data_IF_409231505766
#
_entry.id   IF_409231505766
#
_cell.length_a   1.000
_cell.length_b   1.000
_cell.length_c   1.000
_cell.angle_alpha   90.00
_cell.angle_beta   90.00
_cell.angle_gamma   90.00
#
_symmetry.space_group_name_H-M   'P 1'
#
loop_
_entity.id
_entity.type
_entity.pdbx_description
1 polymer ?
#
# COMPACT_ATOMS: atom_id res chain seq x y z
N UNK A 1 -3.01 -21.14 -27.31
CA UNK A 1 -4.38 -19.80 -26.31
C UNK A 1 -3.60 -19.75 -25.02
N UNK A 2 -4.15 -18.73 -24.21
CA UNK A 2 -3.68 -18.53 -22.68
C UNK A 2 -4.34 -18.46 -22.15
N UNK A 3 -5.18 -19.15 -21.05
CA UNK A 3 -6.45 -18.90 -19.94
C UNK A 3 -5.70 -19.09 -18.68
N UNK A 4 -6.27 -17.98 -18.05
CA UNK A 4 -5.91 -17.27 -16.42
C UNK A 4 -6.80 -17.65 -15.75
N UNK A 5 -6.58 -18.12 -14.56
CA UNK A 5 -7.55 -17.85 -13.05
C UNK A 5 -6.33 -17.10 -12.17
N UNK A 6 -7.28 -16.84 -10.83
CA UNK A 6 -6.50 -16.22 -9.82
C UNK A 6 -5.11 -17.04 -9.64
N UNK A 7 -4.67 -18.09 -9.52
CA UNK A 7 -3.69 -19.12 -9.33
C UNK A 7 -3.61 -19.87 -10.51
N UNK A 8 -3.92 -19.90 -11.88
CA UNK A 8 -2.96 -20.79 -12.76
C UNK A 8 -3.15 -20.04 -14.17
N UNK A 9 -1.99 -20.15 -15.18
CA UNK A 9 -2.00 -20.25 -15.99
C UNK A 9 -1.85 -21.78 -17.10
N UNK A 10 -2.80 -21.51 -18.36
CA UNK A 10 -2.88 -22.73 -18.82
C UNK A 10 -2.47 -22.38 -20.57
N UNK A 11 -1.47 -22.77 -20.82
CA UNK A 11 -0.85 -22.69 -22.15
C UNK A 11 -1.50 -23.89 -23.43
N UNK A 12 -1.75 -23.79 -24.41
CA UNK A 12 -2.31 -24.95 -25.41
C UNK A 12 -1.20 -24.77 -26.62
N UNK A 13 -0.28 -26.14 -26.37
CA UNK A 13 0.60 -26.01 -26.77
C UNK A 13 0.60 -26.21 -28.60
N UNK A 14 -0.12 -26.85 -28.84
CA UNK A 14 -0.87 -26.77 -30.23
C UNK A 14 -0.69 -28.44 -30.88
N UNK A 15 0.00 -29.07 -30.29
CA UNK A 15 0.14 -30.59 -30.51
C UNK A 15 -0.95 -31.59 -29.80
N UNK A 16 -2.10 -30.99 -29.41
CA UNK A 16 -2.85 -31.95 -28.45
C UNK A 16 -2.11 -32.19 -27.08
N UNK A 17 -1.30 -31.10 -26.72
CA UNK A 17 -0.84 -31.11 -25.14
C UNK A 17 -0.62 -30.17 -24.59
N UNK A 18 -0.81 -29.55 -23.10
CA UNK A 18 -0.80 -28.37 -22.94
C UNK A 18 -0.05 -28.46 -21.10
N UNK A 19 0.23 -27.05 -21.21
CA UNK A 19 1.10 -26.60 -19.99
C UNK A 19 0.28 -26.29 -18.61
N UNK A 20 0.11 -26.62 -18.11
CA UNK A 20 -0.23 -26.08 -16.60
C UNK A 20 0.51 -25.12 -15.79
N UNK A 21 0.47 -24.24 -14.96
CA UNK A 21 1.09 -23.42 -13.90
C UNK A 21 0.20 -23.03 -12.88
N UNK A 22 0.64 -23.98 -11.53
CA UNK A 22 -0.43 -23.68 -10.47
C UNK A 22 0.39 -23.17 -9.24
N UNK A 23 -0.17 -21.75 -8.69
CA UNK A 23 0.55 -21.09 -7.52
C UNK A 23 -0.25 -21.66 -6.44
N UNK A 24 0.60 -21.22 -5.38
CA UNK A 24 -0.38 -21.19 -4.16
C UNK A 24 -0.97 -20.13 -3.63
N UNK A 25 -0.62 -18.68 -4.03
CA UNK A 25 -1.28 -17.55 -3.99
C UNK A 25 -1.70 -16.59 -5.37
N UNK A 26 -2.98 -16.05 -5.39
CA UNK A 26 -3.12 -15.08 -6.50
C UNK A 26 -2.20 -14.67 -7.19
N UNK A 27 -1.93 -14.94 -8.31
CA UNK A 27 -0.97 -14.18 -9.31
C UNK A 27 -1.35 -13.54 -10.71
N UNK A 28 -2.54 -13.66 -11.02
CA UNK A 28 -3.40 -13.27 -11.21
C UNK A 28 -4.83 -12.02 -10.58
N UNK A 29 -5.26 -11.21 -11.35
CA UNK A 29 -6.32 -10.43 -10.77
C UNK A 29 -7.50 -10.20 -11.77
N UNK A 30 -9.05 -9.89 -11.13
CA UNK A 30 -9.50 -9.37 -12.56
C UNK A 30 -9.95 -7.69 -12.66
N UNK A 31 -9.79 -7.33 -14.04
CA UNK A 31 -9.92 -6.53 -14.23
C UNK A 31 -10.70 -6.24 -15.24
N UNK A 32 -12.03 -5.45 -15.38
CA UNK A 32 -12.70 -4.99 -16.64
C UNK A 32 -13.39 -6.94 -17.30
N UNK A 33 -13.28 -7.61 -16.26
CA UNK A 33 -13.62 -8.93 -16.53
C UNK A 33 -12.48 -10.03 -16.97
N UNK A 34 -11.25 -9.36 -17.27
CA UNK A 34 -10.70 -10.15 -17.87
C UNK A 34 -9.41 -11.03 -16.74
N UNK A 35 -8.61 -11.52 -16.41
CA UNK A 35 -7.52 -11.86 -16.05
C UNK A 35 -6.72 -11.52 -16.32
N UNK A 36 -5.56 -10.81 -15.26
CA UNK A 36 -4.03 -9.71 -15.71
C UNK A 36 -3.75 -10.36 -14.34
N UNK A 37 -2.06 -10.29 -14.96
CA UNK A 37 -1.10 -10.08 -13.78
C UNK A 37 -1.05 -9.14 -12.58
N UNK A 38 -0.86 -9.92 -11.65
CA UNK A 38 -1.03 -8.94 -10.48
C UNK A 38 0.30 -7.74 -10.50
N UNK A 39 0.38 -7.10 -10.77
CA UNK A 39 1.05 -5.56 -10.32
C UNK A 39 1.23 -4.81 -9.15
N UNK A 40 2.34 -4.96 -8.38
CA UNK A 40 2.22 -4.03 -7.24
C UNK A 40 3.42 -2.85 -7.47
N UNK A 41 3.34 -2.76 -8.29
CA UNK A 41 4.40 -1.14 -8.95
C UNK A 41 3.11 -0.24 -8.49
N UNK A 42 3.54 1.00 -7.46
CA UNK A 42 3.12 1.57 -6.85
C UNK A 42 3.04 3.61 -8.17
N UNK A 43 2.22 3.54 -8.29
CA UNK A 43 1.85 4.64 -9.39
C UNK A 43 1.22 5.77 -9.34
N UNK A 44 1.83 7.11 -9.74
CA UNK A 44 0.31 8.01 -10.05
C UNK A 44 -1.24 7.82 -10.44
N UNK A 45 -2.14 7.62 -9.58
CA UNK A 45 -3.58 7.58 -9.81
C UNK A 45 -3.95 9.06 -10.37
N UNK A 46 -4.13 9.51 -10.89
CA UNK A 46 -4.40 11.52 -10.86
C UNK A 46 -3.54 12.00 -10.68
N UNK A 47 -3.68 13.34 -9.70
CA UNK A 47 -3.09 14.55 -9.17
C UNK A 47 -3.06 14.15 -7.94
N UNK A 48 -3.67 13.26 -7.05
CA UNK A 48 -4.35 13.57 -5.92
C UNK A 48 -3.77 11.88 -4.94
N UNK A 49 -3.73 11.28 -5.84
CA UNK A 49 -3.63 9.77 -5.39
C UNK A 49 -2.35 8.52 -5.67
N UNK A 50 -1.99 7.94 -5.12
CA UNK A 50 -0.76 6.86 -5.07
C UNK A 50 -1.29 5.77 -5.24
N UNK A 51 -1.66 4.77 -6.23
CA UNK A 51 -2.08 3.29 -6.01
C UNK A 51 -1.47 2.71 -6.50
N UNK A 52 -0.97 1.00 -5.97
CA UNK A 52 -0.76 0.00 -6.96
C UNK A 52 -1.53 -0.26 -8.40
N UNK A 53 -0.59 -0.87 -9.07
CA UNK A 53 -1.02 -0.73 -10.66
C UNK A 53 -1.95 -1.92 -10.77
N UNK A 54 -1.81 -3.14 -10.08
CA UNK A 54 -3.45 -4.27 -10.54
C UNK A 54 -2.72 -4.95 -9.30
N UNK A 55 -3.27 -5.12 -8.27
CA UNK A 55 -3.37 -5.65 -7.22
C UNK A 55 -4.62 -5.72 -6.40
N UNK A 56 -5.59 -6.70 -5.69
CA UNK A 56 -6.45 -7.42 -5.27
C UNK A 56 -7.23 -6.37 -4.15
N UNK A 57 -6.29 -5.99 -3.05
CA UNK A 57 -6.35 -4.66 -2.31
C UNK A 57 -5.72 -3.33 -3.04
N UNK A 58 -6.85 -2.76 -2.61
CA UNK A 58 -6.49 -1.31 -3.76
C UNK A 58 -6.33 -0.23 -2.52
N UNK A 59 -5.04 -0.32 -1.67
CA UNK A 59 -4.78 0.81 -1.15
C UNK A 59 -4.37 1.89 -1.54
N UNK A 60 -5.17 3.31 -1.46
CA UNK A 60 -4.41 4.16 -1.78
C UNK A 60 -3.49 5.63 -0.28
N UNK A 61 -2.83 6.28 -1.37
CA UNK A 61 -1.69 6.94 -0.29
C UNK A 61 -2.01 8.58 -1.04
N UNK A 62 -1.84 9.02 -0.01
CA UNK A 62 -1.84 10.59 -0.60
C UNK A 62 -0.10 11.23 -1.11
N UNK A 63 0.07 11.68 -1.93
CA UNK A 63 1.58 12.07 -2.90
C UNK A 63 1.93 13.34 -1.70
N UNK A 64 1.21 13.88 -0.82
CA UNK A 64 1.16 14.98 0.04
C UNK A 64 0.74 14.49 1.70
N UNK A 65 1.10 14.28 2.72
CA UNK A 65 0.35 14.05 3.99
C UNK A 65 0.10 15.63 4.05
N UNK A 66 -1.76 15.11 4.42
CA UNK A 66 -2.15 15.82 5.40
C UNK A 66 -2.60 16.01 6.53
N UNK A 67 -2.14 16.80 7.83
CA UNK A 67 -2.41 17.10 9.32
C UNK A 67 -2.44 15.40 9.47
N UNK A 68 -0.86 14.87 9.34
CA UNK A 68 -0.70 13.11 9.24
C UNK A 68 -1.64 12.44 8.22
N UNK A 69 -2.36 12.26 7.94
CA UNK A 69 -3.25 12.02 7.14
C UNK A 69 -2.27 10.92 6.31
N UNK A 70 -1.72 10.01 5.34
CA UNK A 70 -1.14 9.35 4.52
C UNK A 70 -1.65 8.13 3.56
N UNK A 71 -2.63 7.34 4.51
CA UNK A 71 -3.67 5.96 3.43
C UNK A 71 -4.97 6.31 3.50
N UNK A 72 -5.64 5.63 2.51
CA UNK A 72 -7.53 4.98 2.80
C UNK A 72 -6.86 3.36 2.40
N UNK A 73 -7.84 3.21 2.71
CA UNK A 73 -8.33 1.55 2.20
C UNK A 73 -10.05 1.40 2.16
N UNK A 74 -10.54 0.92 1.11
CA UNK A 74 -12.01 1.00 0.76
C UNK A 74 -12.49 1.99 0.08
N UNK A 75 -13.27 1.58 -0.68
CA UNK A 75 -14.74 2.41 -1.81
C UNK A 75 -15.17 2.99 -1.26
N UNK A 76 -15.86 4.57 -1.38
CA UNK A 76 -16.83 5.57 -1.28
C UNK A 76 -16.77 5.96 0.16
N UNK A 77 -18.09 5.52 0.74
CA UNK A 77 -18.31 5.79 1.94
C UNK A 77 -17.90 4.88 3.14
N UNK A 78 -17.37 3.78 2.60
CA UNK A 78 -17.06 2.63 3.59
C UNK A 78 -15.16 2.96 4.02
N UNK A 79 -14.61 3.82 3.61
CA UNK A 79 -13.45 4.24 3.57
C UNK A 79 -12.36 4.16 5.45
N UNK A 80 -11.54 3.14 5.60
CA UNK A 80 -10.24 3.55 6.40
C UNK A 80 -9.78 4.89 5.98
N UNK A 81 -9.09 5.45 6.83
CA UNK A 81 -8.23 6.92 6.59
C UNK A 81 -7.00 6.41 7.86
N UNK A 82 -5.84 6.30 7.55
CA UNK A 82 -5.20 6.44 8.69
C UNK A 82 -4.10 7.61 8.59
N UNK A 83 -3.86 7.90 9.69
CA UNK A 83 -3.37 9.17 10.08
C UNK A 83 -2.07 9.20 11.12
N UNK A 84 -0.75 9.46 10.94
CA UNK A 84 -0.32 9.23 12.06
C UNK A 84 0.26 11.01 12.46
N UNK A 85 -0.02 11.29 13.82
CA UNK A 85 -0.71 13.00 14.10
C UNK A 85 0.83 12.92 14.78
N UNK A 86 1.45 12.10 15.28
CA UNK A 86 2.36 12.41 16.24
C UNK A 86 3.41 11.55 17.63
N UNK A 87 4.16 11.93 17.52
CA UNK A 87 4.96 11.05 18.94
C UNK A 87 5.29 11.27 19.86
N UNK A 88 5.41 10.45 21.04
CA UNK A 88 5.62 10.45 22.03
C UNK A 88 7.02 10.42 22.47
N UNK A 89 7.90 11.36 23.42
CA UNK A 89 9.44 10.93 23.90
C UNK A 89 9.45 11.11 24.98
N UNK A 90 11.22 11.13 25.46
CA UNK A 90 11.59 11.75 26.21
C UNK A 90 11.72 13.35 26.11
N UNK A 91 11.57 13.95 25.49
CA UNK A 91 11.50 15.43 25.35
C UNK A 91 10.10 15.78 25.19
N UNK A 92 8.97 14.90 25.37
CA UNK A 92 7.21 14.82 25.44
C UNK A 92 6.80 14.92 24.14
N UNK A 93 5.47 15.39 23.95
CA UNK A 93 4.90 14.82 22.53
C UNK A 93 5.31 15.79 20.93
N UNK A 94 6.04 15.22 20.31
CA UNK A 94 6.41 15.89 19.02
C UNK A 94 5.49 15.60 17.76
N UNK A 95 4.74 16.46 17.18
CA UNK A 95 3.69 16.69 15.85
C UNK A 95 4.83 15.78 14.59
N UNK A 96 4.56 14.90 14.11
CA UNK A 96 4.54 14.43 12.46
C UNK A 96 4.28 15.62 11.54
N UNK A 97 5.46 15.75 10.76
CA UNK A 97 5.88 16.66 9.76
C UNK A 97 4.88 16.32 8.00
N UNK A 98 4.00 17.23 7.75
CA UNK A 98 3.58 17.01 6.37
C UNK A 98 4.90 16.85 5.50
N UNK A 99 5.01 15.81 4.78
CA UNK A 99 6.28 15.66 3.66
C UNK A 99 5.15 15.06 2.17
N UNK A 100 6.05 15.10 1.19
CA UNK A 100 5.74 14.32 0.06
C UNK A 100 6.00 13.28 0.24
N UNK A 101 5.03 12.14 -0.68
CA UNK A 101 5.71 10.70 -0.88
C UNK A 101 6.81 10.52 -1.88
N UNK A 102 7.90 9.26 -1.87
CA UNK A 102 8.61 9.36 -3.03
C UNK A 102 7.78 7.79 -3.19
N UNK A 103 7.96 7.80 -4.38
CA UNK A 103 7.35 6.29 -5.04
C UNK A 103 9.08 5.09 -5.41
N UNK A 104 8.75 3.64 -5.44
CA UNK A 104 9.46 3.12 -5.61
C UNK A 104 9.52 1.41 -5.75
N UNK A 105 9.02 0.69 -7.01
CA UNK A 105 8.95 -0.49 -7.07
C UNK A 105 7.53 -0.35 -5.94
N UNK A 106 7.45 -1.26 -5.43
CA UNK A 106 5.65 -1.51 -4.67
C UNK A 106 6.07 -0.35 -3.34
N UNK A 107 6.76 0.32 -3.11
CA UNK A 107 6.99 1.28 -1.82
C UNK A 107 6.53 2.25 -2.27
N UNK A 108 6.08 3.29 -1.31
CA UNK A 108 5.88 4.66 -0.88
C UNK A 108 6.49 4.88 0.42
N UNK A 109 6.79 6.15 0.11
CA UNK A 109 7.68 6.91 1.55
C UNK A 109 7.69 7.83 1.99
N UNK A 110 7.37 8.22 2.58
CA UNK A 110 7.08 9.18 3.64
C UNK A 110 8.08 9.91 4.21
N UNK A 111 9.42 10.22 4.30
CA UNK A 111 10.75 10.93 4.82
C UNK A 111 10.61 11.67 5.54
N UNK A 112 11.71 11.56 7.11
CA UNK A 112 11.69 12.82 7.94
C UNK A 112 10.22 13.41 8.35
N UNK A 113 9.40 12.42 8.29
CA UNK A 113 8.31 12.45 9.24
C UNK A 113 8.09 13.05 10.48
N UNK A 114 9.24 12.43 11.18
CA UNK A 114 9.64 12.72 12.60
C UNK A 114 11.37 12.78 12.42
N UNK A 115 12.24 13.58 12.94
CA UNK A 115 13.64 13.55 13.41
C UNK A 115 14.15 12.03 12.87
N UNK A 116 15.03 12.17 11.81
CA UNK A 116 15.50 10.57 11.82
C UNK A 116 14.66 9.48 11.71
N UNK A 117 13.45 9.56 11.03
CA UNK A 117 12.18 8.34 10.93
C UNK A 117 11.61 8.36 9.45
N UNK A 118 11.57 7.57 9.61
CA UNK A 118 10.25 7.99 8.08
C UNK A 118 9.12 6.74 8.16
N UNK A 119 8.02 7.02 7.31
CA UNK A 119 6.81 6.14 7.36
C UNK A 119 7.11 5.60 6.06
N UNK A 120 7.27 4.13 6.05
CA UNK A 120 7.51 3.26 4.89
C UNK A 120 6.10 2.78 4.40
N UNK A 121 5.74 2.24 3.66
CA UNK A 121 4.18 1.16 3.38
C UNK A 121 4.60 0.68 1.90
N UNK A 122 4.54 -0.96 2.32
CA UNK A 122 4.90 -2.03 1.07
C UNK A 122 3.59 -2.36 0.54
N UNK A 123 3.36 -2.55 -0.45
CA UNK A 123 2.32 -3.06 -0.79
C UNK A 123 2.51 -4.59 -1.72
N UNK A 124 1.20 -5.56 -1.31
CA UNK A 124 1.33 -6.44 -2.16
C UNK A 124 -0.06 -6.87 -2.61
N UNK A 125 0.02 -7.84 -3.18
CA UNK A 125 -1.33 -8.32 -3.97
C UNK A 125 -2.26 -8.72 -3.39
N UNK A 126 -2.50 -9.01 -1.99
CA UNK A 126 -3.42 -9.17 -1.03
C UNK A 126 -3.15 -8.39 0.36
N UNK A 127 -1.91 -7.83 0.98
CA UNK A 127 -1.48 -6.77 1.81
C UNK A 127 -0.77 -5.49 1.48
N UNK A 128 -0.96 -4.57 2.87
CA UNK A 128 0.12 -3.68 2.70
C UNK A 128 1.20 -3.84 4.27
N UNK A 129 2.10 -3.88 4.02
CA UNK A 129 3.29 -4.06 5.30
C UNK A 129 3.35 -2.17 5.78
N UNK A 130 2.92 -1.90 6.79
CA UNK A 130 3.66 -0.60 7.21
C UNK A 130 4.98 -1.28 7.98
N UNK A 131 5.72 0.13 7.74
CA UNK A 131 7.52 0.55 8.82
C UNK A 131 7.20 1.48 9.22
N UNK A 132 7.47 1.96 10.46
CA UNK A 132 8.47 3.39 11.15
C UNK A 132 9.93 2.89 10.76
N UNK A 133 10.45 3.42 9.98
CA UNK A 133 11.89 3.33 9.93
C UNK A 133 13.04 4.36 10.33
N UNK A 134 13.59 3.78 11.64
CA UNK A 134 14.24 4.87 12.54
C UNK A 134 16.04 4.53 11.90
N UNK A 135 16.48 5.65 11.67
CA UNK A 135 17.16 5.81 10.83
C UNK A 135 18.59 5.70 12.09
N UNK A 136 17.88 6.75 13.23
CA UNK A 136 18.73 6.77 14.66
C UNK A 136 17.40 7.33 15.92
N UNK A 137 17.93 5.96 17.44
CA UNK A 137 17.19 6.52 18.29
C UNK A 137 17.53 8.09 18.39
N UNK A 138 15.83 8.61 18.88
CA UNK A 138 15.86 10.45 19.05
C UNK A 138 15.85 10.75 20.27
N UNK A 139 15.34 9.63 20.85
CA UNK A 139 14.32 9.48 22.69
C UNK A 139 12.66 9.28 22.16
N UNK A 140 12.25 9.16 21.52
CA UNK A 140 11.01 8.98 20.34
C UNK A 140 10.38 7.23 20.86
N UNK A 141 9.53 7.16 21.57
CA UNK A 141 8.85 5.73 22.32
C UNK A 141 7.54 5.26 21.92
N UNK A 142 7.21 6.50 21.61
CA UNK A 142 5.27 5.66 21.53
C UNK A 142 5.28 7.03 20.12
N UNK A 143 4.51 5.93 18.94
CA UNK A 143 3.79 7.06 17.99
C UNK A 143 1.79 6.64 18.10
N UNK A 144 1.36 7.85 17.49
CA UNK A 144 -0.05 8.11 18.17
C UNK A 144 -0.52 8.05 16.55
N UNK A 145 -1.19 7.05 16.52
CA UNK A 145 -2.09 6.85 15.03
C UNK A 145 -3.53 7.39 15.41
N UNK A 146 -4.45 7.85 14.19
CA UNK A 146 -5.73 7.68 14.19
C UNK A 146 -6.08 7.34 13.22
N UNK A 147 -6.94 6.33 13.54
CA UNK A 147 -7.73 5.60 11.97
C UNK A 147 -9.40 5.69 12.35
N UNK A 148 -9.83 6.94 11.29
CA UNK A 148 -11.25 7.02 10.67
C UNK A 148 -11.52 6.08 10.17
N UNK A 149 -13.00 6.04 10.32
CA UNK A 149 -13.98 4.87 9.76
C UNK A 149 -15.16 5.01 9.78
N UNK A 150 -16.12 4.87 9.02
CA UNK A 150 -17.61 4.81 9.18
C UNK A 150 -18.17 3.93 9.83
N UNK A 151 -17.50 3.09 10.71
CA UNK A 151 -17.95 2.24 11.69
C UNK A 151 -18.15 3.24 13.02
N UNK A 152 -19.53 3.19 13.49
CA UNK A 152 -19.78 3.69 14.94
C UNK A 152 -18.96 3.20 15.90
N UNK A 153 -18.98 3.45 16.90
CA UNK A 153 -17.91 2.38 17.74
C UNK A 153 -19.61 2.18 18.93
#
# INVERSE_FOLDING_TARGET
MEERTDTEIVYDNQDGSFTKQIYTEPINVKEDGDWEPVSNMMILDGSDSIAPERTEIKPTFFPEMEQGKYSQFGEGDNQITFALESADGEQGKEAVKDVSATLKDNEVRYKDILKSTDLRNLTFNTSVKEDIVLREYTGVHSYNFNVTTALKA
#
